data_IF_687300757540
#
_entry.id   IF_687300757540
#
_cell.length_a   1.000
_cell.length_b   1.000
_cell.length_c   1.000
_cell.angle_alpha   90.00
_cell.angle_beta   90.00
_cell.angle_gamma   90.00
#
_symmetry.space_group_name_H-M   'P 1'
#
loop_
_entity.id
_entity.type
_entity.pdbx_description
1 polymer ?
#
# COMPACT_ATOMS: atom_id res chain seq x y z
N UNK A 1 -18.18 -31.63 21.36
CA UNK A 1 -17.58 -30.35 20.90
C UNK A 1 -16.77 -30.94 19.37
N UNK A 2 -17.45 -30.93 18.30
CA UNK A 2 -16.90 -31.90 16.99
C UNK A 2 -16.01 -30.90 16.59
N UNK A 3 -14.49 -30.38 16.71
CA UNK A 3 -13.29 -29.80 15.79
C UNK A 3 -13.44 -30.42 14.44
N UNK A 4 -14.30 -29.77 13.83
CA UNK A 4 -14.30 -30.10 12.23
C UNK A 4 -14.38 -28.96 11.15
N UNK A 5 -13.04 -28.57 11.11
CA UNK A 5 -12.89 -27.80 9.48
C UNK A 5 -11.30 -28.03 9.94
N UNK A 6 -10.65 -29.17 8.87
CA UNK A 6 -9.38 -28.59 8.42
C UNK A 6 -9.14 -27.92 7.33
N UNK A 7 -8.97 -26.37 7.71
CA UNK A 7 -8.42 -25.35 6.87
C UNK A 7 -7.45 -26.58 6.31
N UNK A 8 -8.18 -26.96 4.96
CA UNK A 8 -7.23 -27.32 3.50
C UNK A 8 -6.22 -26.01 3.19
N UNK A 9 -5.41 -25.29 3.58
CA UNK A 9 -4.41 -24.13 3.16
C UNK A 9 -3.66 -25.13 2.02
N UNK A 10 -4.65 -25.26 0.53
CA UNK A 10 -3.93 -25.27 -0.68
C UNK A 10 -2.64 -24.05 -0.70
N UNK A 11 -1.94 -24.51 -1.02
CA UNK A 11 -0.23 -23.42 -1.28
C UNK A 11 -1.28 -23.19 -2.81
N UNK A 12 -0.88 -21.75 -2.33
CA UNK A 12 -1.03 -20.61 -3.67
C UNK A 12 0.22 -20.88 -4.55
N UNK A 13 -0.11 -21.91 -5.60
CA UNK A 13 1.30 -22.80 -5.89
C UNK A 13 1.36 -22.03 -7.49
N UNK A 14 2.03 -20.75 -7.94
CA UNK A 14 1.97 -20.28 -9.39
C UNK A 14 1.20 -19.52 -9.90
N UNK A 15 -0.25 -20.17 -9.77
CA UNK A 15 -1.34 -19.48 -10.38
C UNK A 15 -2.29 -18.30 -9.83
N UNK A 16 -1.46 -17.95 -9.42
CA UNK A 16 -1.83 -16.22 -8.50
C UNK A 16 -2.47 -15.48 -9.89
N UNK A 17 -2.20 -15.68 -10.83
CA UNK A 17 -2.55 -14.82 -11.83
C UNK A 17 -4.24 -15.28 -12.16
N UNK A 18 -4.47 -16.49 -12.35
CA UNK A 18 -5.78 -16.85 -12.31
C UNK A 18 -6.98 -16.10 -10.90
N UNK A 19 -6.39 -15.49 -10.41
CA UNK A 19 -7.57 -14.85 -9.33
C UNK A 19 -6.83 -13.70 -9.20
N UNK A 20 -6.53 -13.11 -10.46
CA UNK A 20 -6.21 -11.89 -10.58
C UNK A 20 -7.63 -11.36 -10.77
N UNK A 21 -7.74 -9.78 -10.31
CA UNK A 21 -8.58 -9.33 -11.10
C UNK A 21 -8.44 -9.39 -12.67
N UNK A 22 -9.60 -9.67 -13.48
CA UNK A 22 -9.36 -9.67 -14.89
C UNK A 22 -9.90 -8.43 -15.48
N UNK A 23 -10.06 -7.38 -14.92
CA UNK A 23 -10.24 -6.14 -15.17
C UNK A 23 -9.07 -5.52 -16.29
N UNK A 24 -9.53 -4.54 -17.29
CA UNK A 24 -8.12 -4.13 -17.75
C UNK A 24 -8.34 -2.86 -16.97
N UNK A 25 -6.79 -2.36 -17.39
CA UNK A 25 -6.12 -0.85 -16.17
C UNK A 25 -6.86 -0.02 -17.20
N UNK A 26 -8.08 1.11 -16.97
CA UNK A 26 -8.52 2.15 -17.69
C UNK A 26 -7.25 2.69 -18.42
N UNK A 27 -7.71 3.18 -19.37
CA UNK A 27 -6.95 4.35 -20.07
C UNK A 27 -7.88 5.28 -20.74
N UNK A 28 -7.84 6.62 -20.51
CA UNK A 28 -7.12 6.68 -19.33
C UNK A 28 -7.44 6.77 -17.88
N UNK A 29 -6.48 6.46 -16.89
CA UNK A 29 -6.81 6.64 -15.63
C UNK A 29 -8.21 7.53 -14.99
N UNK A 30 -8.70 7.12 -13.98
CA UNK A 30 -9.79 7.77 -13.98
C UNK A 30 -8.98 9.12 -13.07
N UNK A 31 -9.88 10.09 -12.93
CA UNK A 31 -9.55 11.49 -11.70
C UNK A 31 -9.63 11.03 -10.27
N UNK A 32 -10.70 10.68 -9.70
CA UNK A 32 -11.12 10.22 -8.61
C UNK A 32 -11.29 8.60 -8.32
N UNK A 33 -10.64 8.59 -6.91
CA UNK A 33 -10.85 7.07 -6.66
C UNK A 33 -11.36 7.05 -4.98
N UNK A 34 -11.88 5.93 -4.98
CA UNK A 34 -12.39 5.74 -3.27
C UNK A 34 -11.59 5.55 -2.72
N UNK A 35 -11.32 6.40 -1.40
CA UNK A 35 -10.36 5.80 -0.09
C UNK A 35 -11.03 6.11 0.93
N UNK A 36 -10.78 5.38 1.97
CA UNK A 36 -10.72 5.29 3.46
C UNK A 36 -9.72 6.36 3.96
N UNK A 37 -10.70 7.18 4.44
CA UNK A 37 -10.27 8.60 5.31
C UNK A 37 -10.16 8.81 6.65
N UNK A 38 -8.86 8.23 7.30
CA UNK A 38 -9.14 8.63 8.74
C UNK A 38 -8.55 10.17 9.02
N UNK A 39 -9.62 10.36 9.89
CA UNK A 39 -9.78 12.02 10.58
C UNK A 39 -8.81 11.47 11.91
N UNK A 40 -8.33 13.08 12.51
CA UNK A 40 -8.10 12.84 13.85
C UNK A 40 -9.33 13.04 14.62
N UNK A 41 -9.07 11.78 15.70
CA UNK A 41 -9.76 11.26 16.24
C UNK A 41 -10.48 10.09 16.39
N UNK A 42 -9.95 9.46 15.06
CA UNK A 42 -10.72 8.21 14.68
C UNK A 42 -11.89 7.94 13.79
N UNK A 43 -12.18 9.21 13.50
CA UNK A 43 -13.22 8.85 12.30
C UNK A 43 -12.79 7.95 10.85
N UNK A 44 -13.46 7.18 10.43
CA UNK A 44 -12.99 6.81 8.91
C UNK A 44 -14.16 6.91 8.35
N UNK A 45 -14.34 7.33 6.93
CA UNK A 45 -15.19 7.33 6.04
C UNK A 45 -14.66 6.78 4.98
N UNK A 46 -15.40 6.63 4.12
CA UNK A 46 -15.32 6.43 2.46
C UNK A 46 -15.35 7.18 1.62
N UNK A 47 -14.32 8.09 1.05
CA UNK A 47 -14.95 9.47 0.09
C UNK A 47 -13.97 9.25 -1.19
N UNK A 48 -14.75 10.14 -1.76
CA UNK A 48 -14.48 9.96 -3.53
C UNK A 48 -12.81 10.60 -3.40
N UNK A 49 -11.75 10.73 -3.97
CA UNK A 49 -10.75 11.81 -3.58
C UNK A 49 -9.70 11.69 -4.46
N UNK A 50 -9.14 13.19 -4.93
CA UNK A 50 -8.35 12.89 -6.48
C UNK A 50 -7.03 11.58 -5.89
N UNK A 51 -7.28 11.07 -7.64
CA UNK A 51 -5.90 9.98 -7.47
C UNK A 51 -4.79 10.96 -7.09
N UNK A 52 -3.74 9.72 -6.68
CA UNK A 52 -2.33 10.68 -5.86
C UNK A 52 -1.49 11.39 -7.61
N UNK A 53 -1.27 12.47 -7.12
CA UNK A 53 0.17 13.71 -7.73
C UNK A 53 1.36 12.02 -8.13
N UNK A 54 1.53 11.57 -9.20
CA UNK A 54 2.69 11.28 -9.44
C UNK A 54 3.66 11.95 -9.42
N UNK A 55 5.38 11.58 -8.88
CA UNK A 55 6.12 12.10 -8.95
C UNK A 55 7.26 11.55 -9.80
N UNK A 56 8.45 11.78 -10.26
CA UNK A 56 9.03 11.46 -11.62
C UNK A 56 9.54 10.42 -11.20
N UNK A 57 9.79 9.56 -9.88
CA UNK A 57 10.50 8.13 -9.44
C UNK A 57 9.17 7.46 -9.00
N UNK A 58 8.08 7.89 -9.16
CA UNK A 58 7.00 6.95 -8.09
C UNK A 58 6.45 6.03 -9.73
N UNK A 59 5.92 5.00 -8.74
CA UNK A 59 5.13 4.21 -9.34
C UNK A 59 3.45 4.46 -8.55
N UNK A 60 2.97 3.95 -9.67
CA UNK A 60 1.11 4.17 -8.87
C UNK A 60 0.59 2.74 -9.14
N UNK A 61 -0.03 2.13 -8.04
CA UNK A 61 -0.16 0.68 -7.89
C UNK A 61 -1.81 1.00 -7.53
N UNK A 62 -2.40 0.12 -8.69
CA UNK A 62 -4.11 -0.26 -7.69
C UNK A 62 -3.95 -1.33 -7.08
N UNK A 63 -4.20 -1.12 -5.70
CA UNK A 63 -4.86 -2.25 -5.12
C UNK A 63 -5.57 -3.24 -5.17
N UNK A 64 -4.81 -4.12 -5.45
CA UNK A 64 -6.28 -5.41 -5.74
C UNK A 64 -6.30 -6.21 -4.58
N UNK A 65 -5.68 -6.44 -3.47
CA UNK A 65 -5.72 -6.94 -2.24
C UNK A 65 -5.19 -5.77 -1.25
N UNK A 66 -5.73 -6.23 -0.04
CA UNK A 66 -5.44 -5.04 1.17
C UNK A 66 -6.00 -5.84 2.44
N UNK A 67 -4.92 -6.38 3.62
CA UNK A 67 -5.56 -6.20 4.68
C UNK A 67 -5.20 -5.37 6.14
N UNK A 68 -5.66 -5.53 7.09
CA UNK A 68 -5.97 -4.68 8.02
C UNK A 68 -4.88 -4.85 9.02
N UNK A 69 -3.75 -4.39 9.54
CA UNK A 69 -2.16 -4.70 10.33
C UNK A 69 -3.31 -4.72 11.93
N UNK A 70 -3.05 -5.45 12.75
CA UNK A 70 -3.12 -5.52 14.22
C UNK A 70 -2.49 -3.65 14.45
N UNK A 71 -1.59 -3.08 14.46
CA UNK A 71 -1.30 -1.66 14.20
C UNK A 71 -1.87 -0.95 13.59
N UNK A 72 -2.43 -1.13 12.65
CA UNK A 72 -3.41 0.68 12.23
C UNK A 72 -4.73 0.50 13.61
N UNK A 73 -5.33 -0.02 14.39
CA UNK A 73 -5.85 0.05 15.52
C UNK A 73 -5.49 0.96 16.62
N UNK A 74 -3.95 0.45 16.79
CA UNK A 74 -3.03 1.90 17.45
C UNK A 74 -3.33 3.23 16.68
N UNK A 75 -3.39 3.16 15.51
CA UNK A 75 -3.27 4.54 14.90
C UNK A 75 -4.80 5.10 14.85
N UNK A 76 -5.66 4.24 14.54
CA UNK A 76 -6.94 4.72 14.32
C UNK A 76 -7.14 5.28 15.81
N UNK A 77 -7.06 5.00 17.03
CA UNK A 77 -7.42 5.77 17.88
C UNK A 77 -6.25 7.40 18.17
N UNK A 78 -5.18 7.14 17.49
CA UNK A 78 -4.29 8.44 17.98
C UNK A 78 -3.27 8.99 16.86
N UNK A 79 -3.94 9.45 15.68
CA UNK A 79 -2.95 9.97 14.78
C UNK A 79 -1.89 10.09 15.15
N UNK A 80 -0.83 9.79 14.61
CA UNK A 80 0.43 10.60 15.35
C UNK A 80 0.79 11.44 14.33
N UNK A 81 1.24 12.31 15.27
CA UNK A 81 1.46 14.02 14.73
C UNK A 81 0.98 14.83 14.48
N UNK A 82 1.08 15.74 13.44
CA UNK A 82 -0.05 16.80 13.08
C UNK A 82 -0.98 16.65 11.59
N UNK A 83 -0.82 15.26 11.38
CA UNK A 83 -1.69 14.69 10.76
C UNK A 83 -3.42 15.15 10.67
N UNK A 84 -3.93 16.29 10.17
CA UNK A 84 -5.24 16.23 10.05
C UNK A 84 -6.08 15.31 10.09
N UNK A 85 -5.61 14.06 8.68
CA UNK A 85 -6.77 13.04 8.13
C UNK A 85 -5.07 12.58 7.47
N UNK A 86 -5.29 10.91 7.18
CA UNK A 86 -4.86 10.14 6.00
C UNK A 86 -5.45 9.39 5.55
N UNK A 87 -4.56 8.49 4.20
CA UNK A 87 -5.38 7.18 3.94
C UNK A 87 -4.45 6.24 4.13
N UNK A 88 -5.24 5.20 4.97
CA UNK A 88 -4.36 4.37 5.91
C UNK A 88 -4.27 3.00 5.03
N UNK A 89 -3.54 1.81 5.31
CA UNK A 89 -3.47 0.47 4.44
C UNK A 89 -1.79 0.83 4.17
N UNK A 90 -1.00 0.23 5.02
CA UNK A 90 0.37 -0.85 4.62
C UNK A 90 0.74 -2.08 4.00
N UNK A 91 -0.43 -2.96 4.13
CA UNK A 91 -0.35 -4.25 3.79
C UNK A 91 -1.12 -4.30 2.57
N UNK A 92 -0.40 -4.73 1.33
CA UNK A 92 -1.28 -5.01 0.64
C UNK A 92 -0.57 -5.21 -0.98
N UNK A 93 -1.16 -6.06 -1.64
CA UNK A 93 -0.36 -6.57 -3.08
C UNK A 93 -1.77 -5.79 -4.01
N UNK A 94 -0.81 -5.76 -5.22
CA UNK A 94 -1.46 -4.90 -6.04
C UNK A 94 -0.78 -5.14 -7.98
N UNK A 95 -1.26 -3.73 -8.59
CA UNK A 95 -0.61 -3.84 -9.61
C UNK A 95 -0.72 -2.91 -10.15
N UNK A 96 0.58 -2.37 -10.76
CA UNK A 96 1.23 -0.74 -11.54
C UNK A 96 0.24 -1.00 -12.59
N UNK A 97 -0.22 0.71 -12.52
CA UNK A 97 -0.91 1.13 -13.61
C UNK A 97 -0.51 2.51 -14.29
N UNK A 98 0.60 3.16 -13.55
CA UNK A 98 1.51 3.78 -13.43
C UNK A 98 2.59 4.17 -13.40
N UNK A 99 3.38 4.56 -14.24
CA UNK A 99 4.72 5.12 -13.84
C UNK A 99 5.47 6.82 -13.65
N UNK A 100 6.21 7.30 -12.91
CA UNK A 100 6.60 8.80 -13.39
C UNK A 100 8.10 8.39 -14.78
N UNK A 101 8.02 9.89 -14.93
CA UNK A 101 8.77 10.03 -16.24
C UNK A 101 10.33 8.90 -15.85
N UNK A 102 10.91 8.47 -14.51
CA UNK A 102 12.19 8.40 -14.33
C UNK A 102 12.40 6.58 -14.19
N UNK A 103 10.74 5.89 -14.37
CA UNK A 103 10.43 4.73 -13.93
C UNK A 103 10.04 4.09 -15.68
N UNK A 104 10.72 2.73 -15.76
CA UNK A 104 10.84 2.13 -16.82
C UNK A 104 9.29 1.64 -17.06
N UNK A 105 8.50 2.14 -18.01
CA UNK A 105 7.18 1.74 -18.84
C UNK A 105 6.59 0.11 -18.40
N UNK A 106 7.72 -0.40 -18.71
CA UNK A 106 7.58 -1.88 -19.11
C UNK A 106 6.99 -2.92 -17.28
N UNK A 107 7.23 -1.65 -16.77
CA UNK A 107 6.75 -2.03 -15.10
C UNK A 107 5.28 -2.12 -14.96
N UNK A 108 4.16 -1.48 -15.87
CA UNK A 108 2.59 -1.22 -15.96
C UNK A 108 2.34 -2.90 -16.28
N UNK A 109 1.23 -2.98 -15.72
CA UNK A 109 0.50 -4.42 -15.53
C UNK A 109 1.03 -5.49 -14.44
N UNK A 110 2.39 -5.30 -13.81
CA UNK A 110 2.97 -6.22 -13.33
C UNK A 110 2.76 -5.91 -12.13
N UNK A 111 2.36 -7.50 -11.07
CA UNK A 111 2.00 -7.17 -9.51
C UNK A 111 3.36 -7.05 -8.82
N UNK A 112 2.83 -6.40 -7.67
CA UNK A 112 3.55 -6.21 -6.53
C UNK A 112 3.09 -6.08 -5.48
N UNK A 113 4.16 -6.40 -4.29
CA UNK A 113 3.70 -6.10 -2.94
C UNK A 113 4.28 -4.96 -2.32
N UNK A 114 3.39 -4.30 -1.47
CA UNK A 114 3.54 -2.69 -0.92
C UNK A 114 4.72 -3.64 0.19
N UNK A 115 5.79 -2.83 0.52
CA UNK A 115 6.69 -2.90 1.55
C UNK A 115 6.34 -0.96 2.24
N UNK A 116 5.92 -1.47 3.43
CA UNK A 116 5.23 0.15 4.08
C UNK A 116 7.20 0.66 4.35
N UNK A 117 8.02 -0.10 4.85
CA UNK A 117 9.17 0.73 5.20
C UNK A 117 9.88 0.90 4.61
N UNK A 118 10.51 2.26 3.78
CA UNK A 118 11.13 2.87 3.11
C UNK A 118 12.27 3.70 3.69
N UNK A 119 13.53 2.67 3.65
CA UNK A 119 14.48 3.48 4.31
C UNK A 119 15.07 4.56 3.54
N UNK A 120 16.08 5.34 3.87
CA UNK A 120 16.67 6.55 2.97
C UNK A 120 17.56 5.83 2.14
N UNK A 121 18.07 5.02 2.10
CA UNK A 121 19.31 4.31 1.46
C UNK A 121 20.76 5.18 1.49
N UNK A 122 20.97 6.37 2.23
CA UNK A 122 21.97 7.11 2.78
C UNK A 122 22.58 6.74 4.18
N UNK A 123 21.98 6.74 5.01
CA UNK A 123 22.67 6.98 6.47
C UNK A 123 23.68 4.97 6.51
N UNK A 124 24.65 5.45 7.51
CA UNK A 124 25.28 3.95 7.76
C UNK A 124 24.56 2.94 8.22
N UNK A 125 23.72 3.03 8.99
CA UNK A 125 22.79 1.81 8.61
C UNK A 125 22.05 1.44 7.15
N UNK A 126 22.06 2.25 6.64
CA UNK A 126 21.32 1.53 5.27
C UNK A 126 22.63 0.87 4.32
N UNK A 127 23.58 1.88 4.11
CA UNK A 127 24.97 1.16 3.98
C UNK A 127 25.88 -0.06 4.34
N UNK A 128 25.21 -0.19 5.41
CA UNK A 128 25.19 -1.96 6.20
C UNK A 128 24.61 -2.87 5.92
N UNK A 129 23.39 -2.44 5.22
CA UNK A 129 22.05 -3.60 4.70
C UNK A 129 21.16 -3.40 5.88
N UNK A 130 21.33 -2.63 7.49
CA UNK A 130 20.48 -2.59 8.59
C UNK A 130 19.17 -1.53 7.75
N UNK A 131 18.49 -1.63 7.51
CA UNK A 131 17.33 -1.02 6.90
C UNK A 131 15.93 -0.50 7.87
N UNK A 132 16.03 -1.68 8.97
CA UNK A 132 15.22 -1.94 9.92
C UNK A 132 16.25 -0.87 11.12
N UNK A 133 17.39 0.33 11.13
CA UNK A 133 17.58 0.82 11.84
C UNK A 133 18.00 1.99 10.81
N UNK A 134 17.54 2.56 10.25
CA UNK A 134 17.47 3.76 9.27
C UNK A 134 17.06 4.80 9.99
N UNK A 135 17.73 5.83 10.22
CA UNK A 135 17.98 7.03 10.94
C UNK A 135 16.77 8.00 10.47
N UNK A 136 16.65 8.13 9.08
CA UNK A 136 15.57 8.55 7.97
C UNK A 136 14.55 7.76 7.76
N UNK A 137 13.76 6.56 8.49
CA UNK A 137 12.91 5.87 7.61
C UNK A 137 11.65 6.52 7.55
N UNK A 138 10.72 6.01 6.39
CA UNK A 138 9.26 6.77 6.49
C UNK A 138 8.38 5.37 6.66
N UNK A 139 7.51 5.53 6.46
CA UNK A 139 6.43 4.52 6.89
C UNK A 139 4.80 4.65 6.03
N UNK A 140 4.78 4.15 4.75
CA UNK A 140 3.34 4.10 3.98
C UNK A 140 2.29 3.86 4.84
N UNK A 141 1.30 4.79 4.67
CA UNK A 141 0.22 4.53 5.73
C UNK A 141 -0.17 5.39 7.10
N UNK A 142 1.11 5.31 7.37
CA UNK A 142 1.28 5.66 8.95
C UNK A 142 1.74 7.70 8.40
N UNK A 143 2.94 7.73 8.07
CA UNK A 143 3.96 9.36 8.13
C UNK A 143 3.11 9.92 6.31
N UNK A 144 2.73 9.14 5.81
CA UNK A 144 2.19 9.16 4.33
C UNK A 144 0.90 8.78 4.30
N UNK A 145 -0.26 9.11 3.41
CA UNK A 145 -1.55 8.50 2.84
C UNK A 145 -0.89 7.46 1.87
N UNK A 146 -1.48 5.95 2.67
CA UNK A 146 -0.88 4.79 1.41
C UNK A 146 -1.82 4.70 0.15
#
# INVERSE_FOLDING_TARGET
MKTTSKLELTPIGSDYKSILPKHQIPDPLPEIMKAWITYKGGKTVLEEVPLPKMLPDDVLVEPLWISICASDANKFVDLTGDLKKTVFGHEFAGRIVGVGENVNKALIGQTVVGEEHYPCLQCSSCLEGKFDRCQKEGFLGWYKSG
#
